data_IF_578300862118
#
_entry.id   IF_578300862118
#
_cell.length_a   1.000
_cell.length_b   1.000
_cell.length_c   1.000
_cell.angle_alpha   90.00
_cell.angle_beta   90.00
_cell.angle_gamma   90.00
#
_symmetry.space_group_name_H-M   'P 1'
#
loop_
_entity.id
_entity.type
_entity.pdbx_description
1 polymer ?
#
# COMPACT_ATOMS: atom_id res chain seq x y z
N UNK A 1 24.70 11.42 4.11
CA UNK A 1 23.44 10.24 4.59
C UNK A 1 23.68 9.43 5.55
N UNK A 2 24.82 9.74 6.06
CA UNK A 2 24.91 9.13 7.37
C UNK A 2 24.00 8.88 8.22
N UNK A 3 23.60 10.11 8.70
CA UNK A 3 22.58 10.80 9.68
C UNK A 3 20.91 9.74 9.60
N UNK A 4 20.61 9.23 8.27
CA UNK A 4 19.34 7.93 8.55
C UNK A 4 19.77 6.65 8.47
N UNK A 5 20.85 6.47 8.48
CA UNK A 5 21.14 5.60 8.73
C UNK A 5 21.18 4.72 10.29
N UNK A 6 21.83 5.89 10.87
CA UNK A 6 22.36 6.11 11.84
C UNK A 6 20.49 6.34 12.99
N UNK A 7 19.72 7.10 12.75
CA UNK A 7 18.63 7.12 13.14
C UNK A 7 17.53 6.15 12.89
N UNK A 8 17.60 5.34 11.53
CA UNK A 8 16.80 3.87 11.58
C UNK A 8 17.48 2.95 12.01
N UNK A 9 19.04 2.71 12.51
CA UNK A 9 19.68 1.79 13.83
C UNK A 9 19.07 2.27 14.84
N UNK A 10 19.14 3.17 15.65
CA UNK A 10 18.69 3.89 17.11
C UNK A 10 17.00 3.29 17.36
N UNK A 11 16.03 3.54 16.19
CA UNK A 11 14.93 3.45 16.05
C UNK A 11 14.92 1.73 15.96
N UNK A 12 15.36 1.10 15.51
CA UNK A 12 15.42 -0.31 15.46
C UNK A 12 16.21 -0.98 16.88
N UNK A 13 16.62 -0.33 17.10
CA UNK A 13 17.42 -0.58 18.82
C UNK A 13 16.43 -0.51 19.88
N UNK A 14 15.56 0.55 19.48
CA UNK A 14 14.56 0.92 20.27
C UNK A 14 15.04 2.37 20.99
N UNK A 15 16.26 2.52 20.73
CA UNK A 15 16.71 4.07 21.13
C UNK A 15 16.21 5.38 20.27
N UNK A 16 14.62 5.71 20.48
CA UNK A 16 13.57 6.63 19.78
C UNK A 16 14.16 7.94 20.21
N UNK A 17 14.76 8.74 21.21
CA UNK A 17 15.35 9.85 21.53
C UNK A 17 16.62 10.20 20.73
N UNK A 18 17.39 9.59 20.33
CA UNK A 18 18.42 9.16 19.51
C UNK A 18 17.95 9.43 17.66
N UNK A 19 16.81 8.37 17.66
CA UNK A 19 16.28 8.36 16.18
C UNK A 19 15.72 9.40 15.87
N UNK A 20 15.04 10.29 16.76
CA UNK A 20 14.04 11.30 16.66
C UNK A 20 14.94 12.51 16.48
N UNK A 21 16.27 12.72 17.06
CA UNK A 21 17.32 13.74 17.04
C UNK A 21 17.92 13.35 15.16
N UNK A 22 18.29 12.11 15.14
CA UNK A 22 18.62 12.08 13.68
C UNK A 22 17.76 12.19 12.62
N UNK A 23 16.52 11.69 12.89
CA UNK A 23 15.38 11.68 11.49
C UNK A 23 14.51 13.04 11.21
N UNK A 24 14.72 13.91 12.42
CA UNK A 24 13.48 15.16 12.40
C UNK A 24 14.75 15.98 11.68
N UNK A 25 15.59 16.36 11.54
CA UNK A 25 16.66 17.34 10.78
C UNK A 25 16.06 16.87 8.91
N UNK A 26 16.45 15.40 8.68
CA UNK A 26 16.12 14.72 7.37
C UNK A 26 14.82 15.15 6.63
N UNK A 27 14.36 14.41 7.55
CA UNK A 27 12.72 14.58 7.29
C UNK A 27 12.36 16.39 6.91
N UNK A 28 12.20 17.11 7.52
CA UNK A 28 12.10 18.55 7.40
C UNK A 28 13.15 19.23 6.32
N UNK A 29 14.21 18.64 6.00
CA UNK A 29 14.70 18.34 4.75
C UNK A 29 14.51 17.87 3.36
N UNK A 30 13.40 17.37 3.80
CA UNK A 30 12.35 16.73 1.99
C UNK A 30 13.07 15.11 2.16
N UNK A 31 14.06 14.39 3.25
CA UNK A 31 14.39 12.92 2.73
C UNK A 31 13.25 12.16 2.96
N UNK A 32 12.75 10.97 2.18
CA UNK A 32 11.33 10.48 1.78
C UNK A 32 11.00 9.46 2.97
N UNK A 33 12.60 8.83 3.14
CA UNK A 33 12.47 7.79 3.90
C UNK A 33 12.33 8.12 5.45
N UNK A 34 13.03 9.38 5.98
CA UNK A 34 13.40 10.15 7.11
C UNK A 34 12.13 10.45 7.68
N UNK A 35 11.19 11.07 6.48
CA UNK A 35 9.55 11.23 6.36
C UNK A 35 8.43 10.06 6.64
N UNK A 36 8.95 8.95 6.11
CA UNK A 36 8.22 7.81 6.46
C UNK A 36 8.30 7.16 7.77
N UNK A 37 9.49 7.26 8.33
CA UNK A 37 10.16 6.61 9.60
C UNK A 37 9.34 7.93 11.06
N UNK A 38 9.78 8.80 10.66
CA UNK A 38 9.11 10.06 11.60
C UNK A 38 7.62 10.13 11.48
N UNK A 39 6.84 9.76 10.38
CA UNK A 39 5.72 9.55 10.03
C UNK A 39 5.03 8.03 11.40
N UNK A 40 6.29 7.11 11.32
CA UNK A 40 5.68 5.71 11.97
C UNK A 40 5.96 6.13 13.07
N UNK A 41 6.54 6.86 13.77
CA UNK A 41 7.24 6.95 15.28
C UNK A 41 5.83 7.88 15.74
N UNK A 42 5.48 8.88 14.90
CA UNK A 42 4.08 9.71 15.26
C UNK A 42 2.78 8.43 15.62
N UNK A 43 2.63 7.32 14.72
CA UNK A 43 1.61 6.59 14.47
C UNK A 43 1.94 5.78 16.09
N UNK A 44 2.97 5.10 16.15
CA UNK A 44 3.27 4.59 17.43
C UNK A 44 3.37 5.45 18.19
N UNK A 45 3.34 6.09 18.28
CA UNK A 45 3.80 6.82 20.29
C UNK A 45 5.33 6.80 20.36
N UNK A 46 6.27 6.31 19.33
CA UNK A 46 7.21 5.50 19.80
C UNK A 46 8.69 7.18 19.90
N UNK A 47 8.63 7.50 20.85
CA UNK A 47 10.20 8.69 21.30
C UNK A 47 9.36 9.79 21.51
N UNK A 48 7.85 9.86 20.57
CA UNK A 48 6.53 10.96 20.54
C UNK A 48 5.63 11.17 21.50
N UNK A 49 4.87 11.83 21.62
CA UNK A 49 3.20 11.11 22.24
C UNK A 49 2.65 10.82 20.70
N UNK A 50 1.65 9.61 20.86
CA UNK A 50 0.93 9.14 20.00
C UNK A 50 0.19 10.28 18.92
N UNK A 51 0.36 10.75 18.08
CA UNK A 51 -0.43 12.08 16.86
C UNK A 51 -1.11 11.23 15.36
N UNK A 52 -2.22 10.69 15.61
CA UNK A 52 -2.63 10.19 13.78
C UNK A 52 -2.03 11.39 12.55
N UNK A 53 -2.63 13.01 13.07
CA UNK A 53 -2.95 13.53 12.53
C UNK A 53 -1.30 14.16 11.93
N UNK A 54 -0.41 14.11 12.98
CA UNK A 54 0.55 14.49 12.50
C UNK A 54 1.27 13.16 11.80
N UNK A 55 1.14 12.21 11.75
CA UNK A 55 1.55 10.69 11.29
C UNK A 55 1.60 10.54 10.10
N UNK A 56 -0.27 11.22 9.61
CA UNK A 56 -0.66 10.99 8.15
C UNK A 56 0.55 12.57 7.43
N UNK A 57 -0.01 13.77 7.97
CA UNK A 57 0.83 14.19 7.59
C UNK A 57 2.43 14.33 6.80
N UNK A 58 3.09 13.65 7.74
CA UNK A 58 4.61 13.14 7.33
C UNK A 58 4.74 11.88 6.41
N UNK A 59 3.26 11.08 6.56
CA UNK A 59 3.43 10.05 5.55
C UNK A 59 3.11 10.65 4.41
N UNK A 60 2.66 11.77 3.88
CA UNK A 60 1.95 12.44 3.08
C UNK A 60 2.75 12.49 2.42
N UNK A 61 4.04 13.71 2.90
CA UNK A 61 4.91 13.95 2.32
C UNK A 61 6.07 12.64 1.64
N UNK A 62 6.33 11.97 2.44
CA UNK A 62 6.97 10.75 1.86
C UNK A 62 6.37 9.94 0.53
N UNK A 63 4.66 9.92 0.32
CA UNK A 63 4.01 9.42 -0.56
C UNK A 63 3.88 9.94 -1.53
N UNK A 64 3.75 11.29 -1.72
CA UNK A 64 4.02 12.26 -2.68
C UNK A 64 4.78 12.64 -3.51
N UNK A 65 6.71 11.99 -2.78
CA UNK A 65 7.70 11.70 -3.43
C UNK A 65 7.78 10.12 -4.01
N UNK A 66 6.85 9.41 -4.10
CA UNK A 66 6.83 8.05 -4.59
C UNK A 66 6.71 6.86 -3.96
N UNK A 67 7.19 7.06 -2.59
CA UNK A 67 7.49 5.84 -1.27
C UNK A 67 6.37 5.06 -1.23
N UNK A 68 6.68 3.50 -1.67
CA UNK A 68 5.50 2.70 -2.09
C UNK A 68 5.04 2.44 -0.37
N UNK A 69 5.81 2.56 0.54
CA UNK A 69 5.55 2.37 1.61
C UNK A 69 4.66 3.32 2.47
N UNK A 70 5.06 4.03 2.09
CA UNK A 70 4.24 5.79 2.49
C UNK A 70 3.12 6.01 1.73
N UNK A 71 2.73 5.74 0.66
CA UNK A 71 1.52 5.29 0.23
C UNK A 71 0.34 4.29 0.27
N UNK A 72 0.99 2.85 0.77
CA UNK A 72 0.25 1.98 1.46
C UNK A 72 -0.55 2.63 2.81
N UNK A 73 0.46 3.20 3.72
CA UNK A 73 0.30 3.67 4.77
C UNK A 73 -0.79 4.92 4.73
N UNK A 74 -0.29 5.89 3.61
CA UNK A 74 -2.06 6.68 3.74
C UNK A 74 -2.93 6.44 3.06
N UNK A 75 -3.06 4.95 2.46
CA UNK A 75 -4.21 4.48 1.92
C UNK A 75 -5.04 4.17 2.81
N UNK A 76 -4.56 3.11 3.92
CA UNK A 76 -4.32 2.37 5.26
C UNK A 76 -5.21 3.59 5.86
N UNK A 77 -4.66 4.86 6.47
CA UNK A 77 -5.34 5.50 7.31
C UNK A 77 -6.52 6.31 6.54
N UNK A 78 -7.10 6.31 4.83
CA UNK A 78 -8.06 6.93 5.05
C UNK A 78 -9.12 5.42 4.63
N UNK A 79 -8.31 4.45 4.54
CA UNK A 79 -9.68 3.22 4.29
C UNK A 79 -10.16 3.01 5.85
N UNK A 80 -9.62 3.11 7.23
CA UNK A 80 -9.64 2.86 8.50
C UNK A 80 -10.05 3.91 8.98
N UNK A 81 -10.42 5.51 8.52
CA UNK A 81 -10.44 6.92 9.16
C UNK A 81 -9.94 7.09 10.38
N UNK A 82 -8.39 6.79 10.33
CA UNK A 82 -7.47 7.31 11.51
C UNK A 82 -7.13 8.73 11.11
N UNK A 83 -7.30 9.56 11.59
CA UNK A 83 -7.03 11.12 11.51
C UNK A 83 -7.98 11.79 10.86
N UNK A 84 -8.55 10.93 9.65
CA UNK A 84 -9.48 11.56 8.68
C UNK A 84 -10.80 10.57 8.88
N UNK A 85 -12.05 11.17 8.71
CA UNK A 85 -12.82 10.70 8.20
C UNK A 85 -12.59 9.14 6.84
N UNK A 86 -13.09 8.49 7.58
CA UNK A 86 -13.12 7.22 6.42
C UNK A 86 -13.30 7.37 4.90
N UNK A 87 -12.54 7.48 4.08
CA UNK A 87 -12.63 7.16 2.37
C UNK A 87 -12.01 6.48 1.61
N UNK A 88 -12.66 5.33 1.83
CA UNK A 88 -12.61 4.24 0.87
C UNK A 88 -12.37 4.47 -0.89
N UNK A 89 -12.03 5.74 -1.17
CA UNK A 89 -12.46 5.85 -3.00
C UNK A 89 -10.78 6.75 -3.05
N UNK A 90 -10.61 7.60 -1.74
CA UNK A 90 -9.04 8.23 -1.82
C UNK A 90 -8.14 7.01 -1.44
N UNK A 91 -8.63 5.98 -0.52
CA UNK A 91 -7.77 5.24 -0.45
C UNK A 91 -7.31 3.84 -1.50
N UNK A 92 -8.32 3.60 -2.47
CA UNK A 92 -8.19 3.10 -3.69
C UNK A 92 -6.98 3.93 -4.29
N UNK A 93 -7.07 5.21 -4.62
CA UNK A 93 -6.48 5.86 -5.24
C UNK A 93 -4.28 6.07 -4.40
N UNK A 94 -4.30 5.94 -3.15
CA UNK A 94 -3.13 5.46 -3.07
C UNK A 94 -2.61 4.18 -3.08
N UNK A 95 -3.41 3.37 -2.79
CA UNK A 95 -2.97 1.81 -2.47
C UNK A 95 -2.77 1.65 -3.82
N UNK A 96 -3.33 2.04 -5.28
CA UNK A 96 -2.83 2.06 -6.54
C UNK A 96 -1.49 2.25 -7.15
N UNK A 97 -1.15 3.92 -6.40
CA UNK A 97 -0.32 4.27 -6.52
C UNK A 97 1.11 3.15 -5.87
N UNK A 98 0.45 2.62 -4.87
CA UNK A 98 2.13 1.79 -3.99
C UNK A 98 1.73 0.22 -4.90
N UNK A 99 0.68 -0.06 -5.27
CA UNK A 99 0.67 -1.15 -5.94
C UNK A 99 1.14 -1.18 -7.52
N UNK A 100 1.17 -0.26 -8.06
CA UNK A 100 1.85 0.23 -9.32
C UNK A 100 3.37 0.00 -8.98
N UNK A 101 4.05 0.22 -8.10
CA UNK A 101 5.20 0.10 -7.67
C UNK A 101 5.60 -1.33 -7.04
N UNK A 102 4.82 -2.03 -7.28
CA UNK A 102 4.96 -3.65 -6.54
C UNK A 102 5.15 -3.68 -4.80
N UNK A 103 3.97 -2.38 -4.33
CA UNK A 103 4.15 -3.03 -2.78
C UNK A 103 2.96 -4.05 -2.60
N UNK A 104 3.54 -4.96 -2.04
CA UNK A 104 2.80 -6.70 -1.87
C UNK A 104 1.39 -6.31 -1.16
N UNK A 105 1.38 -5.61 0.15
CA UNK A 105 0.50 -5.15 0.83
C UNK A 105 -0.76 -4.44 0.10
N UNK A 106 -0.56 -3.34 -0.37
CA UNK A 106 -1.13 -2.47 -1.40
C UNK A 106 -1.92 -3.60 -2.50
N UNK A 107 -1.20 -4.34 -2.99
CA UNK A 107 -1.74 -5.53 -3.97
C UNK A 107 -2.89 -6.03 -3.44
N UNK A 108 -2.64 -6.84 -2.41
CA UNK A 108 -3.16 -7.03 -1.41
C UNK A 108 -4.85 -6.75 -0.95
N UNK A 109 -4.63 -5.39 -0.45
CA UNK A 109 -5.88 -4.64 -0.14
C UNK A 109 -6.68 -3.99 -1.80
N UNK A 110 -6.22 -3.87 -2.49
CA UNK A 110 -6.78 -3.59 -3.54
C UNK A 110 -7.32 -4.74 -4.30
N UNK A 111 -7.39 -5.79 -4.48
CA UNK A 111 -7.68 -6.99 -4.99
C UNK A 111 -8.93 -7.44 -3.40
N UNK A 112 -8.63 -6.88 -2.57
CA UNK A 112 -9.82 -7.03 -1.32
C UNK A 112 -11.03 -6.29 -2.05
N UNK A 113 -10.74 -5.08 -2.81
CA UNK A 113 -11.33 -3.27 -2.79
C UNK A 113 -12.41 -4.38 -3.96
N UNK A 114 -11.82 -5.20 -5.29
CA UNK A 114 -12.01 -5.76 -6.46
C UNK A 114 -13.13 -6.80 -6.16
N UNK A 115 -12.90 -7.31 -5.02
CA UNK A 115 -13.53 -8.46 -4.63
C UNK A 115 -14.57 -8.08 -3.92
N UNK A 116 -15.15 -7.04 -3.19
CA UNK A 116 -16.21 -6.61 -2.65
C UNK A 116 -16.58 -5.65 -2.95
N UNK A 117 -16.40 -4.90 -4.36
CA UNK A 117 -17.33 -3.75 -4.47
C UNK A 117 -16.81 -2.73 -3.76
N UNK A 118 -15.50 -2.20 -3.15
CA UNK A 118 -15.44 -1.46 -2.52
C UNK A 118 -14.89 -0.21 -3.41
N UNK A 119 -14.81 1.20 -2.20
CA UNK A 119 -14.41 2.31 -2.98
C UNK A 119 -14.52 2.90 -4.16
N UNK A 120 -15.76 2.56 -4.55
CA UNK A 120 -16.47 2.97 -6.02
C UNK A 120 -15.48 1.77 -6.76
N UNK A 121 -15.16 0.76 -6.99
CA UNK A 121 -14.51 -0.08 -7.99
C UNK A 121 -15.58 -1.62 -8.08
N UNK A 122 -15.77 -1.66 -9.60
CA UNK A 122 -16.45 -2.56 -9.73
C UNK A 122 -16.06 -4.19 -9.22
N UNK A 123 -17.10 -4.89 -8.80
CA UNK A 123 -16.96 -6.57 -8.87
C UNK A 123 -15.82 -7.17 -9.91
N UNK A 124 -14.74 -6.78 -9.88
CA UNK A 124 -14.10 -7.81 -11.07
C UNK A 124 -12.76 -8.83 -10.54
N UNK A 125 -13.80 -10.06 -10.36
CA UNK A 125 -12.65 -11.46 -10.06
C UNK A 125 -11.17 -11.54 -10.60
N UNK A 126 -11.48 -11.13 -12.19
CA UNK A 126 -9.78 -11.41 -12.79
C UNK A 126 -8.78 -10.18 -12.13
N UNK A 127 -9.39 -9.43 -11.91
CA UNK A 127 -8.61 -8.50 -11.34
C UNK A 127 -7.85 -8.79 -9.70
N UNK A 128 -9.29 -9.04 -9.04
CA UNK A 128 -8.91 -9.63 -7.60
C UNK A 128 -7.97 -10.64 -7.50
N UNK A 129 -7.51 -11.52 -8.72
CA UNK A 129 -6.91 -13.01 -9.10
C UNK A 129 -5.54 -12.03 -9.57
N UNK A 130 -5.44 -11.66 -10.24
CA UNK A 130 -4.26 -10.74 -10.57
C UNK A 130 -3.31 -10.22 -10.21
N UNK A 131 -4.06 -9.20 -8.82
CA UNK A 131 -3.21 -8.80 -8.06
C UNK A 131 -2.76 -9.37 -6.94
N UNK A 132 -3.48 -10.40 -6.75
CA UNK A 132 -2.97 -11.58 -5.82
C UNK A 132 -1.90 -12.29 -6.02
N UNK A 133 -1.73 -12.69 -7.39
CA UNK A 133 -0.68 -13.32 -8.29
C UNK A 133 0.76 -12.46 -7.90
N UNK A 134 0.11 -10.81 -8.11
CA UNK A 134 1.46 -10.50 -7.96
C UNK A 134 1.65 -9.92 -6.32
N UNK A 135 0.78 -9.72 -5.82
CA UNK A 135 1.16 -9.71 -4.08
C UNK A 135 1.66 -10.94 -3.52
N UNK A 136 1.37 -12.55 -3.67
CA UNK A 136 2.19 -13.75 -3.33
C UNK A 136 3.32 -13.71 -4.32
N UNK A 137 3.44 -13.58 -4.86
CA UNK A 137 4.61 -13.50 -5.57
C UNK A 137 5.84 -12.11 -5.23
N UNK A 138 5.10 -11.12 -4.50
CA UNK A 138 6.11 -10.18 -3.19
C UNK A 138 5.64 -11.19 -2.03
N UNK A 139 5.90 -12.09 -1.32
CA UNK A 139 6.15 -12.34 -0.48
C UNK A 139 4.80 -12.43 0.75
N UNK A 140 3.33 -11.93 0.02
CA UNK A 140 2.42 -11.17 0.67
C UNK A 140 1.59 -12.84 1.37
N UNK A 141 1.35 -13.69 2.35
CA UNK A 141 1.44 -15.00 2.52
C UNK A 141 -0.43 -14.95 2.58
N UNK A 142 -1.27 -13.63 2.95
CA UNK A 142 -3.03 -13.73 2.74
C UNK A 142 -3.39 -13.80 1.10
N UNK A 143 -2.13 -13.10 0.30
CA UNK A 143 -2.65 -13.26 -1.11
C UNK A 143 -2.70 -14.75 -1.55
N UNK A 144 -1.97 -15.61 -1.03
CA UNK A 144 -1.69 -16.50 -1.43
C UNK A 144 -3.32 -17.81 -1.47
N UNK A 145 -3.74 -17.54 0.13
CA UNK A 145 -5.28 -17.87 0.03
C UNK A 145 -6.31 -17.19 -0.19
N UNK A 146 -6.18 -16.05 -0.59
CA UNK A 146 -7.03 -15.65 -0.78
C UNK A 146 -7.59 -15.34 -2.27
N UNK A 147 -6.23 -15.83 -3.32
CA UNK A 147 -6.47 -16.33 -4.92
C UNK A 147 -6.55 -17.94 -5.02
N UNK A 148 -6.38 -18.43 -4.15
CA UNK A 148 -6.74 -20.19 -4.36
C UNK A 148 -8.77 -20.31 -3.83
N UNK A 149 -8.81 -18.87 -3.24
CA UNK A 149 -10.66 -19.29 -3.05
C UNK A 149 -11.10 -18.35 -4.18
N UNK A 150 -10.67 -17.46 -4.31
CA UNK A 150 -11.43 -16.89 -5.92
C UNK A 150 -11.32 -17.78 -6.91
N UNK A 151 -10.26 -18.46 -6.95
CA UNK A 151 -10.31 -19.52 -8.66
C UNK A 151 -11.25 -20.42 -8.28
N UNK A 152 -11.94 -20.72 -7.23
CA UNK A 152 -13.05 -21.69 -7.50
C UNK A 152 -14.56 -21.38 -7.78
N UNK A 153 -14.45 -19.86 -8.16
CA UNK A 153 -15.77 -19.03 -8.36
C UNK A 153 -15.27 -18.64 -9.54
N UNK A 154 -13.96 -18.59 -10.46
CA UNK A 154 -13.85 -18.39 -11.56
C UNK A 154 -13.65 -19.40 -12.69
N UNK A 155 -13.87 -18.97 -13.99
CA UNK A 155 -14.11 -19.86 -15.12
C UNK A 155 -12.11 -20.58 -15.72
N UNK A 156 -11.86 -20.84 -16.15
CA UNK A 156 -10.64 -21.46 -16.19
C UNK A 156 -10.22 -19.50 -17.58
N UNK A 157 -10.82 -19.63 -18.34
CA UNK A 157 -10.59 -18.39 -19.40
C UNK A 157 -10.15 -17.33 -18.37
N UNK A 158 -11.37 -16.72 -17.07
CA UNK A 158 -10.91 -15.98 -16.55
C UNK A 158 -9.45 -16.31 -15.71
N UNK A 159 -9.35 -17.20 -15.13
CA UNK A 159 -7.88 -17.42 -14.58
C UNK A 159 -6.16 -17.12 -15.85
N UNK A 160 -6.78 -17.73 -16.75
CA UNK A 160 -6.01 -17.82 -18.13
C UNK A 160 -5.94 -16.39 -17.96
N UNK A 161 -6.74 -15.40 -18.06
CA UNK A 161 -6.66 -13.71 -18.33
C UNK A 161 -6.31 -13.25 -17.23
N UNK A 162 -6.24 -13.29 -16.16
CA UNK A 162 -5.45 -12.77 -14.70
C UNK A 162 -4.08 -13.44 -14.78
N UNK A 163 -3.59 -14.40 -14.93
CA UNK A 163 -2.57 -14.84 -15.12
C UNK A 163 -1.61 -14.28 -16.20
N UNK A 164 -1.79 -14.03 -17.86
CA UNK A 164 -1.79 -13.43 -18.72
C UNK A 164 -1.48 -11.89 -18.36
N UNK A 165 -2.47 -11.24 -17.76
CA UNK A 165 -2.13 -9.79 -17.13
C UNK A 165 -1.26 -10.00 -16.09
N UNK A 166 -1.09 -10.79 -15.53
CA UNK A 166 -0.08 -10.82 -14.19
C UNK A 166 1.22 -10.84 -15.21
N UNK A 167 1.72 -12.16 -16.01
CA UNK A 167 3.19 -11.89 -16.76
C UNK A 167 3.19 -10.85 -17.15
N UNK A 168 2.57 -10.10 -17.69
CA UNK A 168 2.48 -8.63 -18.90
C UNK A 168 2.92 -7.64 -17.95
N UNK A 169 2.78 -7.64 -16.16
CA UNK A 169 2.84 -6.33 -15.58
C UNK A 169 4.25 -6.55 -15.26
N UNK A 170 4.58 -5.43 -14.97
CA UNK A 170 5.90 -4.85 -13.83
C UNK A 170 5.88 -3.87 -13.09
N UNK A 171 6.31 -3.68 -12.36
CA UNK A 171 6.80 -2.49 -11.20
C UNK A 171 7.46 -1.40 -11.93
N UNK A 172 5.97 -0.27 -11.68
CA UNK A 172 6.12 1.08 -11.95
C UNK A 172 5.07 1.06 -13.54
N UNK A 173 4.90 -0.16 -14.40
CA UNK A 173 3.63 -0.25 -15.09
C UNK A 173 2.05 0.63 -14.13
N UNK A 174 1.47 0.82 -15.20
CA UNK A 174 -0.39 1.51 -14.68
C UNK A 174 -0.76 0.32 -14.39
N UNK A 175 -1.56 -0.23 -13.02
CA UNK A 175 -2.58 -1.10 -13.25
C UNK A 175 -3.65 -0.74 -14.30
N UNK A 176 -4.07 -1.68 -14.33
CA UNK A 176 -5.62 -2.02 -15.47
C UNK A 176 -6.36 -1.46 -14.26
N UNK A 177 -7.61 -1.13 -15.09
CA UNK A 177 -8.49 -0.75 -14.62
C UNK A 177 -10.26 -1.21 -14.73
N UNK A 178 -10.21 -2.46 -15.35
CA UNK A 178 -11.32 -3.12 -16.15
C UNK A 178 -10.02 -4.43 -16.26
N UNK A 179 -10.87 -5.49 -16.41
CA UNK A 179 -10.99 -7.31 -17.23
C UNK A 179 -11.72 -6.91 -18.50
N UNK A 180 -11.17 -7.82 -19.67
CA UNK A 180 -12.25 -8.75 -20.40
C UNK A 180 -13.32 -9.01 -20.03
N UNK A 181 -13.22 -10.18 -19.49
CA UNK A 181 -14.17 -10.88 -18.76
C UNK A 181 -15.41 -10.19 -17.71
N UNK A 182 -14.43 -9.58 -16.90
CA UNK A 182 -15.09 -8.88 -15.58
C UNK A 182 -16.05 -7.09 -15.93
N UNK A 183 -16.43 -7.13 -16.62
CA UNK A 183 -17.83 -5.92 -17.44
C UNK A 183 -18.14 -6.55 -17.62
N UNK A 184 -19.49 -6.97 -16.88
CA UNK A 184 -20.98 -7.58 -16.86
C UNK A 184 -21.48 -6.59 -18.00
N UNK A 185 -22.47 -7.22 -19.05
CA UNK A 185 -22.97 -6.30 -19.97
C UNK A 185 -24.03 -5.62 -18.60
N UNK A 186 -24.03 -4.32 -19.25
CA UNK A 186 -25.29 -3.74 -18.45
C UNK A 186 -26.68 -4.24 -19.42
#
# INVERSE_FOLDING_TARGET
>A
MAGFAEGATAYNAKNYSLALKEITPLARAGHADAQHLLGLMYYLGRGVARDYKTALAWHRKAAEQGKADAQYVVGAMYYTGNSVPADARTAVSWFRRAAARGHSEAQHALALMYRYHRGGLPQDKVLAYMLWNLAAAGGNVNAFEQRAEIAKRMTQEQIDEAQAMTRRWQPGMPLPTSSRTGVSPS
#
